data_IF_522017674483
#
_entry.id   IF_522017674483
#
_cell.length_a   1.000
_cell.length_b   1.000
_cell.length_c   1.000
_cell.angle_alpha   90.00
_cell.angle_beta   90.00
_cell.angle_gamma   90.00
#
_symmetry.space_group_name_H-M   'P 1'
#
loop_
_entity.id
_entity.type
_entity.pdbx_description
1 polymer ?
#
# COMPACT_ATOMS: atom_id res chain seq x y z
N UNK A 1 -19.74 -22.40 13.01
CA UNK A 1 -20.12 -22.96 14.80
C UNK A 1 -18.94 -23.28 15.59
N UNK A 2 -17.68 -23.79 15.66
CA UNK A 2 -16.94 -24.59 16.18
C UNK A 2 -15.63 -22.89 16.68
N UNK A 3 -15.80 -22.22 15.96
CA UNK A 3 -15.14 -21.12 16.72
C UNK A 3 -15.83 -19.92 17.42
N UNK A 4 -17.12 -19.91 17.14
CA UNK A 4 -18.02 -19.56 18.23
C UNK A 4 -17.80 -19.78 19.83
N UNK A 5 -18.04 -21.34 19.26
CA UNK A 5 -18.65 -22.12 20.90
C UNK A 5 -17.45 -22.28 21.44
N UNK A 6 -15.80 -22.09 21.30
CA UNK A 6 -14.40 -21.72 21.72
C UNK A 6 -14.31 -20.45 22.24
N UNK A 7 -15.05 -19.20 21.63
CA UNK A 7 -14.83 -18.06 22.08
C UNK A 7 -15.72 -17.06 21.76
N UNK A 8 -16.51 -17.37 23.13
CA UNK A 8 -18.14 -17.10 23.10
C UNK A 8 -18.11 -15.39 23.46
N UNK A 9 -17.37 -14.51 23.24
CA UNK A 9 -17.19 -12.95 23.55
C UNK A 9 -17.05 -12.52 21.74
N UNK A 10 -17.02 -13.91 20.92
CA UNK A 10 -17.34 -12.86 19.49
C UNK A 10 -18.98 -13.06 19.21
N UNK A 11 -19.48 -11.71 19.12
CA UNK A 11 -20.46 -12.06 17.98
C UNK A 11 -20.32 -12.30 16.86
N UNK A 12 -21.67 -13.07 16.18
CA UNK A 12 -22.12 -12.80 14.63
C UNK A 12 -21.38 -11.73 13.83
N UNK A 13 -21.84 -10.52 14.19
CA UNK A 13 -21.44 -9.67 13.26
C UNK A 13 -19.68 -9.38 13.50
N UNK A 14 -18.80 -9.95 14.41
CA UNK A 14 -18.00 -9.58 14.98
C UNK A 14 -17.07 -10.47 13.84
N UNK A 15 -17.60 -11.99 13.91
CA UNK A 15 -17.22 -12.76 12.47
C UNK A 15 -17.37 -12.11 11.34
N UNK A 16 -18.53 -11.66 10.90
CA UNK A 16 -18.66 -11.05 9.26
C UNK A 16 -17.85 -9.85 9.32
N UNK A 17 -17.55 -9.46 9.88
CA UNK A 17 -16.75 -7.78 10.01
C UNK A 17 -15.25 -8.56 10.11
N UNK A 18 -14.91 -9.79 10.20
CA UNK A 18 -13.37 -10.34 10.13
C UNK A 18 -13.33 -11.13 8.98
N UNK A 19 -14.14 -11.74 8.69
CA UNK A 19 -14.80 -12.52 7.23
C UNK A 19 -14.84 -11.60 5.99
N UNK A 20 -15.27 -10.05 6.34
CA UNK A 20 -14.90 -9.50 4.66
C UNK A 20 -13.77 -8.55 4.45
N UNK A 21 -12.56 -8.70 6.26
CA UNK A 21 -11.66 -8.46 5.57
C UNK A 21 -10.60 -9.03 5.47
N UNK A 22 -10.03 -8.41 4.33
CA UNK A 22 -8.66 -9.15 3.93
C UNK A 22 -7.57 -9.32 4.87
N UNK A 23 -6.89 -10.93 5.56
CA UNK A 23 -6.53 -11.36 5.82
C UNK A 23 -5.55 -10.27 6.10
N UNK A 24 -4.72 -10.15 4.55
CA UNK A 24 -3.90 -9.59 5.14
C UNK A 24 -3.32 -8.24 5.05
N UNK A 25 -4.58 -7.38 4.94
CA UNK A 25 -5.10 -6.01 5.42
C UNK A 25 -4.85 -6.00 6.97
N UNK A 26 -5.69 -6.95 7.51
CA UNK A 26 -5.66 -6.93 9.26
C UNK A 26 -4.06 -7.30 9.58
N UNK A 27 -3.23 -8.01 8.91
CA UNK A 27 -1.86 -8.24 9.77
C UNK A 27 -1.35 -6.99 9.24
N UNK A 28 -1.02 -6.48 8.56
CA UNK A 28 -0.57 -5.44 8.01
C UNK A 28 -0.69 -4.25 8.95
N UNK A 29 -1.80 -3.83 9.12
CA UNK A 29 -2.42 -2.87 10.16
C UNK A 29 -2.25 -3.08 11.42
N UNK A 30 -2.17 -4.77 11.97
CA UNK A 30 -2.13 -5.02 13.15
C UNK A 30 -0.56 -4.68 13.75
N UNK A 31 0.71 -5.29 12.54
CA UNK A 31 1.75 -5.09 12.36
C UNK A 31 2.80 -3.80 12.39
N UNK A 32 1.52 -2.71 11.78
CA UNK A 32 2.25 -1.55 10.98
C UNK A 32 3.20 -2.02 9.80
N UNK A 33 3.68 -3.32 9.07
CA UNK A 33 4.30 -3.43 8.65
C UNK A 33 4.18 -3.45 6.93
N UNK A 34 5.04 -4.03 5.89
CA UNK A 34 4.78 -4.17 4.64
C UNK A 34 4.97 -5.39 4.66
N UNK A 35 4.25 -5.84 3.14
CA UNK A 35 4.25 -7.15 2.69
C UNK A 35 5.53 -7.37 1.69
N UNK A 36 6.16 -7.56 1.94
CA UNK A 36 7.45 -7.93 0.82
C UNK A 36 7.27 -9.29 0.19
N UNK A 37 7.33 -9.26 -1.36
CA UNK A 37 6.99 -10.84 -2.11
C UNK A 37 8.53 -10.64 -2.69
N UNK A 38 9.00 -12.57 -2.32
CA UNK A 38 9.92 -13.16 -3.14
C UNK A 38 9.65 -13.93 -3.70
N UNK A 39 10.40 -13.86 -5.21
CA UNK A 39 9.89 -15.01 -6.19
C UNK A 39 10.71 -16.60 -5.31
N UNK A 40 9.48 -17.78 -5.55
CA UNK A 40 10.04 -18.96 -4.86
C UNK A 40 10.27 -19.81 -6.07
N UNK A 41 11.82 -20.35 -5.82
CA UNK A 41 12.60 -20.76 -6.87
C UNK A 41 12.02 -22.85 -6.69
N UNK A 42 12.10 -23.44 -7.60
CA UNK A 42 11.94 -24.93 -6.96
C UNK A 42 13.26 -25.41 -7.51
N UNK A 43 14.12 -25.99 -7.08
CA UNK A 43 15.18 -26.84 -7.66
C UNK A 43 14.90 -28.13 -8.27
N UNK A 44 14.27 -28.62 -8.36
CA UNK A 44 13.50 -29.77 -9.19
C UNK A 44 12.64 -29.19 -10.12
N UNK A 45 12.06 -28.38 -10.19
CA UNK A 45 11.02 -28.01 -11.12
C UNK A 45 11.79 -26.71 -12.43
N UNK A 46 11.47 -27.00 -13.80
CA UNK A 46 12.11 -26.03 -14.68
C UNK A 46 10.85 -24.78 -14.70
N UNK A 47 11.15 -23.82 -14.11
CA UNK A 47 10.53 -21.79 -14.10
C UNK A 47 10.06 -21.85 -15.69
N UNK A 48 9.29 -21.56 -15.87
CA UNK A 48 8.48 -21.29 -16.68
C UNK A 48 8.95 -20.22 -17.69
N UNK A 49 9.34 -19.39 -16.49
CA UNK A 49 10.36 -18.14 -17.20
C UNK A 49 11.94 -18.53 -16.79
N UNK A 50 12.66 -19.09 -17.58
CA UNK A 50 14.20 -19.37 -17.60
C UNK A 50 14.83 -17.97 -17.87
N UNK A 51 14.69 -16.69 -18.31
CA UNK A 51 14.95 -15.62 -18.29
C UNK A 51 14.88 -15.14 -17.05
N UNK A 52 14.15 -15.25 -16.18
CA UNK A 52 14.22 -14.70 -14.68
C UNK A 52 14.95 -15.45 -13.48
N UNK A 53 15.54 -16.63 -13.82
CA UNK A 53 16.38 -17.62 -12.80
C UNK A 53 17.41 -16.42 -12.33
N UNK A 54 17.66 -16.08 -12.78
CA UNK A 54 19.21 -15.06 -12.71
C UNK A 54 18.35 -14.06 -12.04
N UNK A 55 17.62 -13.37 -12.25
CA UNK A 55 16.60 -12.21 -11.88
C UNK A 55 16.20 -11.79 -10.20
N UNK A 56 17.20 -11.67 -9.42
CA UNK A 56 16.33 -11.73 -8.01
C UNK A 56 15.80 -10.24 -7.85
N UNK A 57 14.51 -10.35 -8.28
CA UNK A 57 13.76 -9.00 -8.04
C UNK A 57 12.91 -9.43 -7.07
N UNK A 58 12.71 -8.22 -5.94
CA UNK A 58 12.08 -8.53 -4.77
C UNK A 58 11.07 -6.99 -4.78
N UNK A 59 9.78 -7.32 -4.97
CA UNK A 59 8.72 -6.61 -4.44
C UNK A 59 7.99 -5.85 -2.88
N UNK A 60 8.68 -4.53 -2.98
CA UNK A 60 7.64 -4.20 -1.52
C UNK A 60 6.57 -3.27 -1.97
N UNK A 61 5.46 -3.78 -1.36
CA UNK A 61 4.68 -2.96 -1.71
C UNK A 61 4.43 -2.36 -0.52
N UNK A 62 4.43 -0.78 -0.96
CA UNK A 62 4.23 0.50 -0.11
C UNK A 62 2.72 0.35 0.84
N UNK A 63 1.54 -0.70 0.67
CA UNK A 63 0.78 -0.62 1.20
C UNK A 63 1.18 -0.95 2.45
N UNK A 64 1.37 0.22 3.30
CA UNK A 64 1.89 0.11 4.78
C UNK A 64 0.66 -0.13 5.47
N UNK A 65 0.62 -0.49 6.79
CA UNK A 65 -0.23 -0.47 7.77
C UNK A 65 -0.88 0.80 8.41
N UNK A 66 -0.60 1.99 7.54
CA UNK A 66 -1.60 3.43 7.14
C UNK A 66 -2.40 3.23 6.38
N UNK A 67 -2.56 2.51 4.96
CA UNK A 67 -3.52 2.40 4.09
C UNK A 67 -4.86 1.93 4.84
N UNK A 68 -5.56 2.85 4.37
CA UNK A 68 -7.15 3.03 4.81
C UNK A 68 -7.89 3.15 3.87
N UNK A 69 -8.77 2.17 3.29
CA UNK A 69 -10.27 2.73 2.25
C UNK A 69 -11.36 2.21 2.51
N UNK A 70 -12.37 2.99 2.25
CA UNK A 70 -13.70 2.65 2.13
C UNK A 70 -13.91 2.23 1.27
N UNK A 71 -14.97 1.49 0.51
CA UNK A 71 -15.78 1.04 -0.46
C UNK A 71 -17.29 0.81 -0.30
N UNK A 72 -18.19 1.07 -0.86
CA UNK A 72 -19.06 0.86 -0.91
C UNK A 72 -19.90 -0.17 -0.64
N UNK A 73 -20.97 0.00 0.34
CA UNK A 73 -22.42 -1.18 1.19
C UNK A 73 -23.13 -0.61 -0.01
N UNK A 74 -23.23 0.58 -0.42
CA UNK A 74 -24.13 1.30 -1.10
C UNK A 74 -24.44 1.25 -3.07
N UNK A 75 -23.88 0.05 -3.16
CA UNK A 75 -23.96 -0.34 -4.33
C UNK A 75 -24.94 -0.73 -5.62
N UNK A 76 -25.87 -0.76 -4.51
CA UNK A 76 -28.02 -0.71 -4.67
C UNK A 76 -28.44 0.51 -4.53
N UNK A 77 -27.86 1.63 -4.92
CA UNK A 77 -28.35 2.50 -4.59
C UNK A 77 -27.92 3.74 -5.53
N UNK A 78 -28.95 4.71 -5.26
CA UNK A 78 -28.82 5.80 -6.33
C UNK A 78 -28.82 6.88 -5.98
N UNK A 79 -28.04 8.07 -5.91
CA UNK A 79 -27.82 9.52 -5.01
C UNK A 79 -26.70 10.24 -5.04
N UNK A 80 -26.22 10.84 -4.54
CA UNK A 80 -25.24 11.67 -4.08
C UNK A 80 -24.05 11.83 -3.53
N UNK A 81 -23.01 10.82 -3.77
CA UNK A 81 -21.90 10.54 -2.69
C UNK A 81 -20.74 11.77 -2.61
N UNK A 82 -20.97 12.68 -1.58
CA UNK A 82 -20.21 13.23 -0.69
C UNK A 82 -18.69 13.46 -0.35
N UNK A 83 -17.32 13.66 -0.59
CA UNK A 83 -16.75 13.83 0.35
C UNK A 83 -16.05 15.03 1.07
N UNK A 84 -16.76 15.45 2.79
CA UNK A 84 -16.25 16.09 3.53
C UNK A 84 -15.01 16.07 4.61
N UNK A 85 -14.53 17.24 4.77
CA UNK A 85 -13.39 17.35 5.36
C UNK A 85 -14.00 18.19 6.58
N UNK A 86 -13.56 17.89 7.49
CA UNK A 86 -13.71 18.89 8.94
C UNK A 86 -12.60 18.82 9.34
N UNK A 87 -12.27 20.14 9.54
CA UNK A 87 -10.91 20.44 10.49
C UNK A 87 -11.00 20.65 11.70
N UNK A 88 -10.21 21.00 12.54
CA UNK A 88 -9.80 21.26 13.85
C UNK A 88 -11.33 22.34 14.19
N UNK A 89 -10.83 23.14 13.92
CA UNK A 89 -12.06 24.12 13.63
C UNK A 89 -13.73 23.71 13.38
N UNK A 90 -13.52 22.40 13.17
CA UNK A 90 -15.26 22.18 13.41
C UNK A 90 -15.92 22.47 12.29
N UNK A 91 -15.47 23.52 11.12
CA UNK A 91 -16.17 23.77 9.77
C UNK A 91 -16.11 22.72 8.97
N UNK A 92 -17.28 22.10 7.92
CA UNK A 92 -16.78 21.52 7.35
C UNK A 92 -17.11 21.57 5.54
N UNK A 93 -16.24 21.32 4.63
CA UNK A 93 -15.90 22.09 3.93
C UNK A 93 -16.09 20.56 2.49
N UNK A 94 -17.21 20.91 1.66
CA UNK A 94 -17.48 19.84 0.60
C UNK A 94 -16.28 19.95 0.05
N UNK A 95 -14.80 18.92 -0.01
CA UNK A 95 -13.76 18.06 -1.34
C UNK A 95 -14.40 17.52 -2.44
N UNK A 96 -15.58 16.95 -2.46
CA UNK A 96 -16.28 16.31 -3.58
C UNK A 96 -17.52 15.94 -3.93
N UNK A 97 -18.05 15.99 -4.72
CA UNK A 97 -19.49 15.43 -4.90
C UNK A 97 -19.59 14.73 -6.40
N UNK A 98 -19.99 13.73 -6.43
CA UNK A 98 -20.06 12.77 -7.29
C UNK A 98 -21.79 12.17 -7.65
N UNK A 99 -22.69 12.17 -8.26
CA UNK A 99 -23.66 11.53 -8.61
C UNK A 99 -23.39 9.89 -8.76
N UNK A 100 -24.30 8.95 -8.21
CA UNK A 100 -23.87 7.86 -8.08
C UNK A 100 -25.19 7.42 -8.95
N UNK A 101 -25.21 6.18 -9.76
CA UNK A 101 -25.94 5.18 -10.22
C UNK A 101 -25.73 3.65 -9.30
N UNK A 102 -27.36 3.12 -9.36
CA UNK A 102 -26.48 2.08 -9.09
C UNK A 102 -25.76 1.13 -10.09
N UNK A 103 -25.24 0.41 -9.41
CA UNK A 103 -23.88 -0.35 -9.11
C UNK A 103 -22.67 0.46 -9.96
N UNK A 104 -22.44 1.92 -9.97
CA UNK A 104 -21.66 2.86 -9.45
C UNK A 104 -20.22 2.28 -8.75
N UNK A 105 -19.16 1.58 -8.75
CA UNK A 105 -18.40 1.30 -7.70
C UNK A 105 -17.45 3.04 -7.39
N UNK A 106 -17.52 2.64 -6.28
CA UNK A 106 -16.53 3.97 -5.65
C UNK A 106 -16.02 3.19 -4.54
N UNK A 107 -14.41 4.08 -4.25
CA UNK A 107 -13.51 3.87 -3.14
C UNK A 107 -13.18 4.95 -2.98
N UNK A 108 -12.98 4.93 -1.60
CA UNK A 108 -12.07 6.65 -0.85
C UNK A 108 -10.61 5.52 -0.13
N UNK A 109 -9.47 6.23 -0.17
CA UNK A 109 -8.29 5.66 0.02
C UNK A 109 -7.19 7.20 0.28
N UNK A 110 -7.44 6.78 1.83
CA UNK A 110 -5.88 7.39 2.86
C UNK A 110 -4.95 6.64 3.15
N UNK A 111 -3.86 7.24 3.44
CA UNK A 111 -2.71 6.52 3.92
C UNK A 111 -2.02 7.51 4.63
N UNK A 112 -1.69 6.76 5.72
CA UNK A 112 -0.38 8.21 6.85
C UNK A 112 1.01 7.87 6.42
N UNK A 113 0.92 8.95 6.45
CA UNK A 113 2.30 9.54 5.72
C UNK A 113 3.38 9.00 6.81
N UNK A 114 3.10 9.10 8.12
CA UNK A 114 4.46 8.27 9.19
C UNK A 114 4.43 6.80 8.17
N UNK A 115 3.59 6.52 8.09
CA UNK A 115 3.39 4.71 7.53
C UNK A 115 4.20 4.68 6.47
N UNK A 116 4.17 5.35 5.36
CA UNK A 116 5.25 5.53 4.27
C UNK A 116 6.05 6.35 4.60
N UNK A 117 6.33 6.49 5.53
CA UNK A 117 8.10 7.30 6.19
C UNK A 117 8.91 5.92 6.72
N UNK A 118 8.30 5.39 7.26
CA UNK A 118 8.89 3.95 7.92
C UNK A 118 9.13 2.81 7.04
N UNK A 119 7.72 2.83 5.79
CA UNK A 119 8.04 1.89 4.53
C UNK A 119 9.08 1.97 4.15
N UNK A 120 9.44 2.78 4.02
CA UNK A 120 10.65 3.89 2.52
C UNK A 120 11.75 3.72 3.11
N UNK A 121 12.11 3.79 4.96
CA UNK A 121 13.46 3.81 5.51
C UNK A 121 13.50 1.82 6.22
N UNK A 122 12.29 1.10 5.61
CA UNK A 122 12.74 -0.17 5.61
C UNK A 122 13.34 -0.74 4.33
N UNK A 123 12.27 -0.34 3.46
CA UNK A 123 13.59 -0.58 1.93
C UNK A 123 14.67 0.01 1.60
N UNK A 124 15.04 0.88 2.26
CA UNK A 124 16.32 1.48 2.33
C UNK A 124 17.86 0.49 3.00
N UNK A 125 17.12 0.54 4.03
CA UNK A 125 18.04 -0.48 4.96
C UNK A 125 18.20 -1.89 4.06
N UNK A 126 16.98 -2.30 3.83
CA UNK A 126 16.99 -3.84 3.51
C UNK A 126 17.74 -3.64 1.68
N UNK A 127 17.40 -2.79 0.97
CA UNK A 127 18.29 -2.78 -0.20
C UNK A 127 19.91 -2.48 -0.22
N UNK A 128 19.95 -1.78 0.65
CA UNK A 128 21.62 -1.25 1.79
C UNK A 128 22.48 -2.95 2.21
N UNK A 129 21.41 -3.66 3.12
CA UNK A 129 21.99 -4.56 3.38
C UNK A 129 21.77 -5.95 2.36
N UNK A 130 21.26 -6.11 1.46
CA UNK A 130 20.99 -7.19 0.11
C UNK A 130 21.48 -6.79 -0.37
N UNK A 131 22.22 -5.70 -1.00
CA UNK A 131 23.28 -4.84 -1.85
C UNK A 131 22.50 -4.90 -3.61
N UNK A 132 21.15 -4.20 -3.16
CA UNK A 132 20.16 -4.19 -4.32
C UNK A 132 19.80 -2.96 -4.60
N UNK A 133 19.74 -2.86 -6.01
CA UNK A 133 19.61 -1.66 -6.64
C UNK A 133 17.49 -0.72 -6.15
N UNK A 134 17.22 0.03 -6.31
CA UNK A 134 16.09 0.91 -5.67
C UNK A 134 15.30 0.97 -6.68
N UNK A 135 14.03 0.64 -7.03
CA UNK A 135 13.31 1.38 -7.90
C UNK A 135 12.01 1.50 -7.54
N UNK A 136 11.41 2.65 -6.93
CA UNK A 136 10.35 3.45 -6.79
C UNK A 136 9.55 3.34 -8.22
N UNK A 137 8.23 2.82 -8.03
CA UNK A 137 6.91 2.86 -8.92
C UNK A 137 6.14 3.42 -8.13
N UNK A 138 5.54 4.48 -8.72
CA UNK A 138 4.15 5.59 -8.32
C UNK A 138 3.17 5.88 -9.42
N UNK A 139 2.02 6.30 -9.14
CA UNK A 139 1.54 6.85 -10.18
C UNK A 139 1.02 8.80 -10.19
N UNK A 140 2.08 9.35 -9.85
CA UNK A 140 1.65 10.57 -9.37
C UNK A 140 1.42 11.76 -10.62
N UNK A 141 1.26 11.01 -11.87
CA UNK A 141 0.70 11.67 -12.55
C UNK A 141 -0.68 11.75 -12.74
N UNK A 142 -1.29 10.44 -12.40
CA UNK A 142 -2.80 10.53 -12.35
C UNK A 142 -3.44 10.68 -11.00
N UNK A 143 -2.64 10.23 -9.87
CA UNK A 143 -3.05 10.64 -8.64
C UNK A 143 -2.09 11.81 -7.70
N UNK A 144 -1.90 12.64 -8.05
CA UNK A 144 -0.72 13.56 -7.19
C UNK A 144 -1.00 14.00 -6.15
N UNK A 145 -2.11 14.31 -5.64
CA UNK A 145 -2.44 14.55 -4.84
C UNK A 145 -2.40 13.10 -3.17
N UNK A 146 -2.18 12.02 -3.90
CA UNK A 146 -1.98 10.85 -3.13
C UNK A 146 -0.51 10.05 -3.66
N UNK A 147 0.09 9.40 -4.56
CA UNK A 147 1.30 9.30 -5.30
C UNK A 147 2.28 10.77 -4.86
N UNK A 148 2.30 10.99 -5.37
CA UNK A 148 3.41 12.54 -5.30
C UNK A 148 3.15 13.17 -4.26
N UNK A 149 2.60 13.00 -2.97
CA UNK A 149 2.84 13.38 -1.93
C UNK A 149 3.57 12.46 -0.83
N UNK A 150 3.34 11.00 -1.41
CA UNK A 150 3.76 9.78 -1.00
C UNK A 150 5.37 10.24 -1.38
N UNK A 151 5.68 9.88 -2.94
CA UNK A 151 6.93 10.27 -3.66
C UNK A 151 7.44 11.24 -2.65
N UNK A 152 7.16 12.62 -3.01
CA UNK A 152 8.01 13.33 -2.10
C UNK A 152 8.39 13.19 -0.59
N UNK A 153 7.97 12.73 0.17
CA UNK A 153 8.14 12.26 1.23
C UNK A 153 9.23 11.20 1.23
N UNK A 154 8.97 10.01 0.54
CA UNK A 154 10.33 9.18 0.10
C UNK A 154 11.40 9.70 -0.43
N UNK A 155 11.32 10.25 -1.66
CA UNK A 155 12.66 11.04 -1.95
C UNK A 155 13.51 12.00 -0.96
N UNK A 156 12.91 12.50 -0.57
CA UNK A 156 12.95 13.67 0.83
C UNK A 156 13.64 12.79 1.60
N UNK A 157 13.49 11.35 2.26
CA UNK A 157 14.47 10.18 3.36
C UNK A 157 15.28 9.87 2.63
N UNK A 158 15.32 9.59 1.11
CA UNK A 158 16.43 8.69 0.15
C UNK A 158 17.49 10.03 0.45
N UNK A 159 17.28 11.50 -0.60
CA UNK A 159 18.04 12.56 0.02
C UNK A 159 18.97 12.98 1.18
N UNK A 160 18.20 12.95 2.10
CA UNK A 160 18.74 13.36 3.15
C UNK A 160 19.25 12.17 4.17
N UNK A 161 19.13 10.85 3.80
CA UNK A 161 19.75 9.84 4.95
C UNK A 161 20.07 9.00 4.39
N UNK A 162 19.75 8.52 3.11
CA UNK A 162 20.25 7.24 1.99
C UNK A 162 21.17 7.17 0.81
N UNK A 163 21.37 9.04 0.16
CA UNK A 163 21.89 8.87 -1.05
C UNK A 163 23.12 8.57 -0.73
N UNK A 164 23.84 9.09 -0.01
CA UNK A 164 25.29 8.38 0.00
C UNK A 164 25.47 7.26 0.19
N UNK A 165 24.85 7.04 0.86
CA UNK A 165 25.13 5.24 1.61
C UNK A 165 24.75 4.46 0.11
N UNK A 166 23.73 5.05 -0.61
CA UNK A 166 23.41 3.88 -1.77
C UNK A 166 24.38 4.81 -2.37
N UNK A 167 25.15 5.33 -3.00
CA UNK A 167 26.21 5.91 -3.98
C UNK A 167 27.26 4.77 -3.13
N UNK A 168 27.79 5.16 -2.27
CA UNK A 168 28.88 4.69 -1.52
C UNK A 168 29.24 3.19 -1.24
N UNK A 169 28.09 2.12 -1.70
CA UNK A 169 27.47 0.93 -1.95
C UNK A 169 27.48 0.98 -3.85
N UNK A 170 28.08 1.20 -4.05
CA UNK A 170 27.64 1.00 -5.77
C UNK A 170 26.41 0.84 -6.21
N UNK A 171 25.70 0.72 -5.57
CA UNK A 171 24.23 0.78 -6.02
C UNK A 171 22.97 2.24 -6.02
N UNK A 172 22.04 2.19 -7.00
CA UNK A 172 21.43 3.12 -8.12
C UNK A 172 19.72 3.13 -7.09
N UNK A 173 19.80 4.44 -7.29
CA UNK A 173 18.48 4.83 -6.60
C UNK A 173 16.96 5.31 -8.25
N UNK A 174 16.44 4.71 -8.51
CA UNK A 174 15.68 5.16 -9.96
C UNK A 174 14.02 5.17 -9.53
N UNK A 175 13.36 6.65 -10.20
CA UNK A 175 12.25 6.50 -10.07
C UNK A 175 11.42 6.15 -11.34
N UNK A 176 10.55 5.36 -12.01
CA UNK A 176 9.96 5.32 -12.62
C UNK A 176 8.24 5.44 -12.60
N UNK A 177 7.75 5.51 -13.43
CA UNK A 177 6.13 5.48 -13.23
C UNK A 177 5.84 4.46 -13.67
N UNK A 178 5.07 3.93 -12.51
CA UNK A 178 4.67 2.10 -12.00
C UNK A 178 4.22 1.35 -13.49
N UNK A 179 4.01 2.06 -14.69
CA UNK A 179 3.44 1.62 -15.81
C UNK A 179 4.91 1.31 -16.71
N UNK A 180 5.85 2.38 -16.55
CA UNK A 180 7.19 1.80 -17.12
C UNK A 180 8.20 0.85 -16.49
N UNK A 181 7.67 0.24 -15.73
CA UNK A 181 8.61 -0.72 -15.07
C UNK A 181 7.93 -2.25 -15.16
N UNK A 182 6.68 -2.55 -16.21
CA UNK A 182 6.54 -3.45 -16.45
C UNK A 182 7.51 -4.23 -17.51
#
# INVERSE_FOLDING_TARGET
>A
NTLLEKHPKIDEKSLDDLATKSPNGAIRKGIGGNITREDIEFRNLKSVRPDWIDRDIEVDTMESGGLDYSYSELSNATGVAKVVFVGSNGDPVELHRRALNKGDPWMLATNGIDAVKASAHRSFRRALDEKRDIYLGLKDTVIPGYDGVMREAIETIYRNEYQTKVEAAGLSYHYELIDAQA
#
